data_IF_283642655780
#
_entry.id   IF_283642655780
#
_cell.length_a   1.000
_cell.length_b   1.000
_cell.length_c   1.000
_cell.angle_alpha   90.00
_cell.angle_beta   90.00
_cell.angle_gamma   90.00
#
_symmetry.space_group_name_H-M   'P 1'
#
loop_
_entity.id
_entity.type
_entity.pdbx_description
1 polymer ?
#
# COMPACT_ATOMS: atom_id res chain seq x y z
N UNK A 1 5.50 -50.25 6.43
CA UNK A 1 4.21 -49.72 6.07
C UNK A 1 3.73 -48.12 6.98
N UNK A 2 3.72 -48.69 8.31
CA UNK A 2 3.01 -47.46 9.30
C UNK A 2 4.25 -46.23 8.90
N UNK A 3 5.22 -46.25 9.21
CA UNK A 3 6.15 -45.37 8.85
C UNK A 3 6.20 -44.05 7.64
N UNK A 4 5.82 -44.91 6.21
CA UNK A 4 5.25 -44.32 4.92
C UNK A 4 4.38 -42.99 5.00
N UNK A 5 3.35 -43.63 6.02
CA UNK A 5 2.15 -43.02 6.47
C UNK A 5 2.01 -41.40 6.79
N UNK A 6 2.71 -41.97 7.89
CA UNK A 6 3.74 -40.48 8.80
C UNK A 6 4.30 -39.45 7.90
N UNK A 7 5.32 -40.01 7.32
CA UNK A 7 6.13 -39.06 6.29
C UNK A 7 5.11 -38.20 5.47
N UNK A 8 3.65 -39.12 4.38
CA UNK A 8 3.09 -38.13 3.78
C UNK A 8 2.42 -37.16 4.18
N UNK A 9 1.99 -37.66 5.51
CA UNK A 9 1.30 -36.65 6.75
C UNK A 9 1.83 -35.44 7.04
N UNK A 10 3.20 -35.56 7.24
CA UNK A 10 4.07 -34.63 7.55
C UNK A 10 4.34 -33.11 6.36
N UNK A 11 4.60 -34.59 5.47
CA UNK A 11 4.54 -32.96 4.49
C UNK A 11 3.29 -32.29 3.80
N UNK A 12 2.23 -33.04 4.23
CA UNK A 12 0.94 -32.37 3.90
C UNK A 12 0.97 -31.09 4.91
N UNK A 13 1.53 -31.05 6.12
CA UNK A 13 1.42 -29.58 7.23
C UNK A 13 1.66 -28.39 7.01
N UNK A 14 3.04 -28.69 5.95
CA UNK A 14 4.13 -27.34 5.22
C UNK A 14 3.44 -26.68 4.69
N UNK A 15 2.34 -27.13 3.72
CA UNK A 15 1.54 -26.55 1.95
C UNK A 15 0.68 -25.60 2.74
N UNK A 16 0.55 -25.38 3.86
CA UNK A 16 -0.39 -24.59 4.39
C UNK A 16 0.21 -23.48 4.89
N UNK A 17 0.86 -22.55 4.89
CA UNK A 17 1.44 -21.22 5.73
C UNK A 17 1.64 -20.17 4.73
N UNK A 18 0.79 -19.73 3.75
CA UNK A 18 0.89 -18.56 3.48
C UNK A 18 0.02 -17.34 4.38
N UNK A 19 0.86 -16.29 5.13
CA UNK A 19 0.44 -15.63 5.96
C UNK A 19 -0.05 -14.67 4.81
N UNK A 20 -1.23 -13.93 5.35
CA UNK A 20 -2.02 -13.18 4.83
C UNK A 20 -0.76 -11.39 5.04
N UNK A 21 -0.05 -11.13 4.29
CA UNK A 21 0.31 -9.92 4.86
C UNK A 21 -0.86 -8.39 4.55
N UNK A 22 -0.32 -7.72 5.52
CA UNK A 22 -0.48 -6.10 4.81
C UNK A 22 0.21 -5.21 3.86
N UNK A 23 -0.51 -4.72 3.29
CA UNK A 23 0.21 -3.69 2.29
C UNK A 23 0.23 -2.04 2.86
N UNK A 24 0.88 -1.43 1.87
CA UNK A 24 1.01 -0.07 2.06
C UNK A 24 1.24 0.55 0.68
N UNK A 25 0.81 1.29 0.17
CA UNK A 25 0.67 2.45 -0.96
C UNK A 25 2.02 3.84 -0.92
N UNK A 26 2.79 3.78 -2.31
CA UNK A 26 3.75 4.73 -1.89
C UNK A 26 2.12 5.72 -3.69
N UNK A 27 1.94 6.86 -3.64
CA UNK A 27 0.97 7.65 -4.59
C UNK A 27 2.07 8.42 -4.56
N UNK A 28 1.97 8.79 -5.83
CA UNK A 28 3.41 9.23 -6.72
C UNK A 28 3.01 9.32 -8.05
N UNK A 29 3.38 11.11 -8.87
CA UNK A 29 3.22 11.63 -9.34
C UNK A 29 4.22 10.93 -10.80
N UNK A 30 3.55 11.01 -12.27
CA UNK A 30 4.67 10.03 -12.79
C UNK A 30 5.83 10.89 -12.91
N UNK A 31 5.58 11.96 -13.15
CA UNK A 31 7.17 13.14 -13.53
C UNK A 31 8.27 12.74 -12.37
N UNK A 32 7.87 12.84 -11.09
CA UNK A 32 8.48 12.83 -9.90
C UNK A 32 9.07 10.91 -9.55
N UNK A 33 7.99 10.38 -10.40
CA UNK A 33 8.44 9.02 -10.43
C UNK A 33 9.82 8.78 -11.29
N UNK A 34 9.65 9.22 -12.52
CA UNK A 34 10.66 9.18 -13.93
C UNK A 34 11.65 9.99 -12.98
N UNK A 35 11.73 10.70 -12.20
CA UNK A 35 13.18 11.74 -11.38
C UNK A 35 13.43 10.86 -10.70
N UNK A 36 12.90 10.25 -10.01
CA UNK A 36 13.91 9.65 -8.61
C UNK A 36 13.27 8.36 -8.64
N UNK A 37 13.24 7.59 -9.95
CA UNK A 37 12.73 5.78 -9.91
C UNK A 37 13.88 5.05 -8.90
N UNK A 38 15.18 5.40 -8.83
CA UNK A 38 15.65 4.24 -7.86
C UNK A 38 15.39 4.69 -6.78
N UNK A 39 15.27 6.02 -6.47
CA UNK A 39 15.36 5.93 -4.59
C UNK A 39 13.63 5.45 -4.31
N UNK A 40 12.55 5.79 -5.25
CA UNK A 40 11.32 5.45 -4.84
C UNK A 40 11.37 3.50 -4.93
N UNK A 41 11.66 2.99 -5.72
CA UNK A 41 12.07 1.64 -5.78
C UNK A 41 12.92 1.09 -4.60
N UNK A 42 14.02 1.86 -4.11
CA UNK A 42 14.96 1.79 -3.15
C UNK A 42 14.41 1.67 -1.47
N UNK A 43 13.43 3.06 -1.83
CA UNK A 43 12.09 2.97 -0.49
C UNK A 43 10.86 1.90 -0.19
N UNK A 44 10.87 1.20 -1.15
CA UNK A 44 9.77 0.63 -1.61
C UNK A 44 10.27 -0.77 -1.22
N UNK A 45 11.32 -1.32 -1.54
CA UNK A 45 11.55 -2.07 -0.94
C UNK A 45 12.68 -2.27 0.25
N UNK A 46 12.92 -1.03 0.90
CA UNK A 46 12.91 -0.88 2.49
C UNK A 46 11.80 -1.25 2.95
N UNK A 47 10.75 -1.05 2.97
CA UNK A 47 9.76 -0.99 3.53
C UNK A 47 9.36 -3.00 3.56
N UNK A 48 9.28 -3.29 2.68
CA UNK A 48 8.90 -5.05 2.59
C UNK A 48 10.20 -5.89 3.46
N UNK A 49 11.25 -5.20 3.12
CA UNK A 49 11.92 -5.67 4.50
C UNK A 49 12.05 -5.46 5.77
N UNK A 50 11.87 -4.44 5.76
CA UNK A 50 12.00 -4.11 7.34
C UNK A 50 10.74 -4.19 7.96
N UNK A 51 9.28 -3.92 7.23
CA UNK A 51 8.05 -4.09 7.90
C UNK A 51 7.28 -5.20 7.61
N UNK A 52 7.93 -6.09 6.29
CA UNK A 52 7.27 -7.15 6.07
C UNK A 52 5.99 -6.76 5.37
N UNK A 53 5.17 -5.69 4.41
CA UNK A 53 4.45 -5.07 4.27
C UNK A 53 4.07 -5.24 2.47
N UNK A 54 3.62 -5.65 2.32
CA UNK A 54 3.61 -5.27 0.33
C UNK A 54 3.30 -4.27 -0.16
N UNK A 55 4.19 -3.34 -0.67
CA UNK A 55 4.19 -1.96 -1.51
C UNK A 55 3.30 -2.18 -3.06
N UNK A 56 2.63 -1.23 -2.93
CA UNK A 56 2.04 -1.02 -4.10
C UNK A 56 2.19 0.24 -4.27
N UNK A 57 3.11 0.65 -5.79
CA UNK A 57 3.39 1.91 -6.11
C UNK A 57 2.85 2.29 -7.28
N UNK A 58 1.92 3.24 -6.80
CA UNK A 58 0.43 4.19 -7.84
C UNK A 58 1.33 5.24 -8.29
N UNK A 59 1.17 5.00 -9.43
CA UNK A 59 2.10 6.27 -10.26
C UNK A 59 0.62 6.53 -11.56
N UNK A 60 0.39 7.88 -11.14
CA UNK A 60 -0.74 8.50 -12.69
C UNK A 60 0.07 9.89 -12.28
N UNK A 61 -0.82 10.80 -13.31
CA UNK A 61 -0.71 12.09 -13.74
C UNK A 61 -1.50 12.85 -12.53
N UNK A 62 -2.30 12.00 -11.85
CA UNK A 62 -3.26 12.52 -10.88
C UNK A 62 -3.79 14.14 -10.82
N UNK A 63 -4.61 14.18 -11.75
CA UNK A 63 -5.36 15.05 -12.15
C UNK A 63 -6.52 15.95 -10.88
N UNK A 64 -7.25 14.86 -10.41
CA UNK A 64 -8.29 15.34 -9.43
C UNK A 64 -8.21 13.75 -7.94
N UNK A 65 -8.43 14.54 -6.81
CA UNK A 65 -8.70 13.88 -5.92
C UNK A 65 -9.35 12.29 -5.93
N UNK A 66 -10.91 12.78 -6.82
CA UNK A 66 -11.12 11.47 -6.59
C UNK A 66 -11.03 9.92 -7.30
N UNK A 67 -9.94 10.49 -8.02
CA UNK A 67 -8.63 9.18 -8.50
C UNK A 67 -8.21 8.82 -7.41
N UNK A 68 -7.49 9.63 -6.81
CA UNK A 68 -6.67 9.20 -5.13
C UNK A 68 -7.38 8.21 -4.75
N UNK A 69 -8.64 8.44 -4.28
CA UNK A 69 -9.39 7.94 -3.05
C UNK A 69 -10.04 6.83 -3.98
N UNK A 70 -10.40 6.61 -5.01
CA UNK A 70 -10.78 5.60 -5.10
C UNK A 70 -9.95 4.38 -5.21
N UNK A 71 -8.66 4.71 -6.11
CA UNK A 71 -7.24 3.60 -6.13
C UNK A 71 -7.02 3.34 -4.72
N UNK A 72 -7.18 4.16 -3.48
CA UNK A 72 -6.48 3.88 -2.06
C UNK A 72 -7.63 3.50 -1.63
N UNK A 73 -8.83 3.03 -1.95
CA UNK A 73 -10.57 2.38 -1.39
C UNK A 73 -10.11 1.37 -1.77
N UNK A 74 -9.73 1.23 -3.19
CA UNK A 74 -9.94 -0.30 -3.82
C UNK A 74 -8.40 -1.25 -2.93
N UNK A 75 -7.83 -0.68 -2.92
CA UNK A 75 -6.20 -1.25 -2.03
C UNK A 75 -6.65 -1.73 -0.78
N UNK A 76 -7.49 -1.08 -0.05
CA UNK A 76 -8.13 -0.94 1.01
C UNK A 76 -9.52 -2.35 1.16
N UNK A 77 -9.93 -2.23 0.75
CA UNK A 77 -11.19 -3.13 0.50
C UNK A 77 -10.79 -4.29 -0.35
N UNK A 78 -9.38 -4.68 -0.74
CA UNK A 78 -9.41 -5.81 -1.43
C UNK A 78 -8.67 -7.12 -0.05
N UNK A 79 -9.32 -7.76 -0.61
CA UNK A 79 -8.93 -9.59 0.17
C UNK A 79 -7.78 -10.03 0.49
N UNK A 80 -6.92 -9.52 -0.68
CA UNK A 80 -5.34 -9.90 -0.59
C UNK A 80 -4.52 -8.75 -0.33
N UNK A 81 -3.58 -8.77 0.73
CA UNK A 81 -2.89 -7.70 1.29
C UNK A 81 -3.46 -6.47 0.98
N UNK A 82 -4.00 -6.15 2.34
CA UNK A 82 -5.02 -4.53 1.90
C UNK A 82 -4.15 -3.64 2.50
N UNK A 83 -4.19 -2.31 1.89
CA UNK A 83 -3.37 -1.35 2.47
C UNK A 83 -3.84 -1.39 3.78
N UNK A 84 -2.82 -1.10 5.09
CA UNK A 84 -3.04 -0.35 6.07
C UNK A 84 -2.48 1.61 6.49
N UNK A 85 -1.73 1.94 4.94
CA UNK A 85 -0.89 3.01 5.27
C UNK A 85 -0.81 3.53 3.93
N UNK A 86 -0.49 4.88 3.66
CA UNK A 86 0.46 5.10 2.09
C UNK A 86 1.11 6.18 3.06
N UNK A 87 1.50 6.78 1.89
CA UNK A 87 2.56 8.12 1.84
C UNK A 87 2.14 8.69 0.36
N UNK A 88 2.25 9.86 0.37
CA UNK A 88 1.89 10.94 -0.68
C UNK A 88 3.50 11.66 -1.28
N UNK A 89 4.24 11.30 -2.41
CA UNK A 89 5.18 11.39 -3.16
C UNK A 89 5.18 12.37 -4.32
N UNK A 90 5.63 13.58 -4.12
CA UNK A 90 5.49 14.71 -5.22
C UNK A 90 4.46 15.47 -5.67
N UNK A 91 3.86 16.21 -7.06
CA UNK A 91 2.77 16.59 -6.94
C UNK A 91 1.10 15.86 -6.87
N UNK A 92 0.96 16.14 -6.00
CA UNK A 92 -0.56 15.36 -5.57
C UNK A 92 -1.68 16.46 -4.92
N UNK A 93 -2.68 16.41 -6.04
CA UNK A 93 -3.61 17.22 -5.44
C UNK A 93 -3.96 17.27 -4.49
N UNK A 94 -4.66 18.58 -3.71
CA UNK A 94 -4.81 18.39 -2.35
C UNK A 94 -6.27 19.02 -2.68
N UNK A 95 -7.04 18.12 -1.37
CA UNK A 95 -8.46 18.04 -1.39
C UNK A 95 -8.73 19.41 -0.49
N UNK A 96 -8.89 20.15 -0.91
CA UNK A 96 -9.88 20.99 0.62
C UNK A 96 -11.38 20.57 1.10
N UNK A 97 -11.38 20.67 2.12
CA UNK A 97 -13.14 20.20 2.94
C UNK A 97 -13.34 21.68 3.57
N UNK A 98 -14.25 22.13 3.45
CA UNK A 98 -15.34 23.41 3.78
C UNK A 98 -16.06 22.77 5.17
N UNK A 99 -15.40 23.14 6.67
CA UNK A 99 -16.04 22.57 7.64
C UNK A 99 -16.13 24.29 8.47
N UNK A 100 -17.54 24.48 8.62
CA UNK A 100 -18.66 25.12 8.99
C UNK A 100 -18.06 26.64 8.47
N UNK A 101 -16.57 27.72 8.70
CA UNK A 101 -16.53 28.56 8.15
C UNK A 101 -15.07 27.92 7.51
N UNK A 102 -14.31 27.19 8.35
CA UNK A 102 -12.73 27.09 7.75
C UNK A 102 -12.78 25.90 6.51
N UNK A 103 -11.66 26.06 6.06
CA UNK A 103 -11.07 25.63 4.65
C UNK A 103 -9.96 24.52 5.72
N UNK A 104 -10.17 23.19 5.42
CA UNK A 104 -8.93 22.09 5.87
C UNK A 104 -8.62 20.75 4.58
N UNK A 105 -7.33 21.03 4.18
CA UNK A 105 -7.23 19.59 4.20
C UNK A 105 -7.80 18.28 4.54
N UNK A 106 -8.02 17.56 3.33
CA UNK A 106 -8.32 16.58 3.55
C UNK A 106 -7.61 15.12 4.04
N UNK A 107 -6.26 15.65 3.67
CA UNK A 107 -4.83 14.64 3.88
C UNK A 107 -4.19 15.08 4.95
N UNK A 108 -4.95 16.03 5.69
CA UNK A 108 -4.28 16.76 7.10
C UNK A 108 -4.83 15.64 8.30
N UNK A 109 -3.77 14.95 8.48
CA UNK A 109 -3.42 14.05 9.78
C UNK A 109 -4.49 14.87 11.01
N UNK A 110 -4.80 13.82 11.75
CA UNK A 110 -5.78 14.20 12.76
C UNK A 110 -4.79 15.22 13.64
N UNK A 111 -5.04 16.47 14.24
CA UNK A 111 -4.49 17.39 15.04
C UNK A 111 -5.31 17.69 16.29
N UNK A 112 -5.30 16.74 17.31
CA UNK A 112 -5.40 17.25 18.77
C UNK A 112 -4.58 18.59 19.23
#
# INVERSE_FOLDING_TARGET
MKKLLLSVLTCLAFTVQTAARNGFAIVIDSVSYQEARPEVDAYARAIERLHGLKVYTVIDRWQVPDSIRATLKHLHEQKSDPIVGTVFVGDIPIVMVRDAQHLTSAFKMNQK
#
